data_IF_122675609628
#
_entry.id   IF_122675609628
#
_cell.length_a   1.000
_cell.length_b   1.000
_cell.length_c   1.000
_cell.angle_alpha   90.00
_cell.angle_beta   90.00
_cell.angle_gamma   90.00
#
_symmetry.space_group_name_H-M   'P 1'
#
loop_
_entity.id
_entity.type
_entity.pdbx_description
1 polymer ?
#
# COMPACT_ATOMS: atom_id res chain seq x y z
N UNK A 1 3.19 0.30 44.12
CA UNK A 1 4.21 0.33 43.15
C UNK A 1 4.20 0.56 41.58
N UNK A 2 4.60 2.02 41.37
CA UNK A 2 3.77 2.18 40.20
C UNK A 2 4.26 1.71 38.60
N UNK A 3 3.13 0.85 38.38
CA UNK A 3 2.84 0.30 37.22
C UNK A 3 3.16 1.04 35.82
N UNK A 4 3.85 1.87 35.48
CA UNK A 4 4.12 2.89 34.77
C UNK A 4 5.52 2.90 33.73
N UNK A 5 6.55 1.29 34.32
CA UNK A 5 8.04 1.97 33.97
C UNK A 5 7.96 0.73 32.18
N UNK A 6 6.48 -0.32 32.26
CA UNK A 6 6.54 -0.91 31.10
C UNK A 6 6.04 -0.28 29.66
N UNK A 7 5.29 1.22 29.97
CA UNK A 7 4.55 1.41 29.01
C UNK A 7 6.10 2.49 27.92
N UNK A 8 6.69 2.46 28.52
CA UNK A 8 7.94 3.69 28.47
C UNK A 8 9.24 2.67 27.38
N UNK A 9 9.34 1.69 28.07
CA UNK A 9 9.78 0.23 27.02
C UNK A 9 9.44 0.12 25.97
N UNK A 10 7.97 -0.04 25.67
CA UNK A 10 7.41 -0.11 24.23
C UNK A 10 7.58 1.14 23.32
N UNK A 11 8.08 2.26 23.69
CA UNK A 11 8.05 3.36 23.55
C UNK A 11 9.46 3.70 22.65
N UNK A 12 10.59 3.04 23.41
CA UNK A 12 11.69 2.87 23.03
C UNK A 12 11.82 1.79 22.15
N UNK A 13 11.87 1.05 22.21
CA UNK A 13 11.30 -0.42 20.38
C UNK A 13 10.99 0.17 20.09
N UNK A 14 9.92 0.88 19.93
CA UNK A 14 9.01 1.62 19.02
C UNK A 14 9.58 2.41 17.85
N UNK A 15 10.73 3.03 19.04
CA UNK A 15 11.41 3.77 18.12
C UNK A 15 12.56 3.51 17.31
N UNK A 16 13.36 2.68 17.87
CA UNK A 16 13.81 1.56 17.61
C UNK A 16 13.71 1.07 15.96
N UNK A 17 12.47 0.85 16.12
CA UNK A 17 11.96 0.15 14.92
C UNK A 17 11.94 0.90 13.84
N UNK A 18 11.35 2.30 14.64
CA UNK A 18 11.03 3.72 13.11
C UNK A 18 12.94 3.80 12.60
N UNK A 19 13.51 3.87 13.40
CA UNK A 19 14.86 3.86 13.34
C UNK A 19 15.52 3.17 12.14
N UNK A 20 15.67 1.62 12.24
CA UNK A 20 15.73 0.61 11.13
C UNK A 20 15.04 0.33 9.89
N UNK A 21 12.92 0.66 10.66
CA UNK A 21 12.79 0.68 9.31
C UNK A 21 12.14 1.88 8.45
N UNK A 22 12.09 2.96 9.07
CA UNK A 22 11.68 4.29 8.62
C UNK A 22 10.17 4.55 8.93
N UNK A 23 9.95 5.58 8.87
CA UNK A 23 8.67 6.41 9.27
C UNK A 23 7.38 5.93 8.12
N UNK A 24 7.90 5.24 7.23
CA UNK A 24 7.14 5.16 6.32
C UNK A 24 6.72 3.56 5.56
N UNK A 25 7.70 2.83 6.95
CA UNK A 25 7.73 1.19 6.28
C UNK A 25 7.02 0.63 6.93
N UNK A 26 6.63 1.19 8.26
CA UNK A 26 5.76 0.48 9.33
C UNK A 26 4.48 0.61 8.96
N UNK A 27 3.62 1.83 8.99
CA UNK A 27 2.20 2.53 8.04
C UNK A 27 1.82 0.76 7.05
N UNK A 28 2.71 0.60 6.28
CA UNK A 28 2.33 0.15 5.01
C UNK A 28 2.53 -1.10 5.30
N UNK A 29 3.14 -1.85 5.99
CA UNK A 29 3.54 -3.27 6.29
C UNK A 29 2.08 -3.50 7.40
N UNK A 30 1.54 -2.26 7.97
CA UNK A 30 0.29 -2.66 8.62
C UNK A 30 -0.85 -2.40 7.97
N UNK A 31 -0.92 -1.76 6.86
CA UNK A 31 -2.38 -1.61 6.04
C UNK A 31 -2.32 -2.76 5.39
N UNK A 32 -1.10 -3.49 4.35
CA UNK A 32 -1.20 -4.70 3.94
C UNK A 32 -1.04 -5.94 4.97
N UNK A 33 -0.92 -6.28 6.22
CA UNK A 33 -1.36 -7.60 6.90
C UNK A 33 -2.72 -6.87 7.70
N UNK A 34 -3.07 -5.89 7.64
CA UNK A 34 -4.37 -5.40 8.14
C UNK A 34 -5.69 -5.97 7.23
N UNK A 35 -5.14 -5.49 5.31
CA UNK A 35 -6.40 -6.10 4.71
C UNK A 35 -6.26 -7.66 4.63
N UNK A 36 -5.36 -8.26 4.77
CA UNK A 36 -5.42 -9.71 4.44
C UNK A 36 -5.97 -10.46 5.84
N UNK A 37 -5.38 -9.40 7.30
CA UNK A 37 -5.89 -10.29 8.49
C UNK A 37 -7.73 -10.01 8.17
N UNK A 38 -8.37 -8.53 7.86
CA UNK A 38 -9.29 -8.76 7.71
C UNK A 38 -10.39 -9.08 6.62
N UNK A 39 -9.90 -10.02 5.65
CA UNK A 39 -10.34 -10.88 5.27
C UNK A 39 -11.04 -12.22 5.73
N UNK A 40 -9.36 -13.02 5.90
CA UNK A 40 -9.11 -13.88 6.49
C UNK A 40 -10.44 -13.95 8.19
N UNK A 41 -10.24 -12.55 8.77
CA UNK A 41 -11.58 -12.87 9.61
C UNK A 41 -12.90 -13.05 9.28
N UNK A 42 -13.00 -12.38 8.39
CA UNK A 42 -14.37 -12.57 7.47
C UNK A 42 -14.53 -13.69 7.17
N UNK A 43 -13.96 -14.55 6.62
CA UNK A 43 -14.03 -15.69 6.32
C UNK A 43 -14.23 -16.75 7.43
N UNK A 44 -13.12 -16.51 8.15
CA UNK A 44 -13.54 -17.28 9.38
C UNK A 44 -14.96 -16.97 10.36
N UNK A 45 -14.95 -16.20 10.29
CA UNK A 45 -16.56 -15.63 11.12
C UNK A 45 -18.05 -16.07 10.16
N UNK A 46 -17.62 -15.99 9.29
CA UNK A 46 -18.64 -16.58 8.29
C UNK A 46 -18.92 -18.09 8.69
N UNK A 47 -17.63 -18.70 8.53
CA UNK A 47 -17.42 -20.25 8.90
C UNK A 47 -18.32 -20.54 10.51
N UNK A 48 -18.36 -19.02 11.47
CA UNK A 48 -18.36 -19.96 12.61
C UNK A 48 -20.00 -19.32 13.14
N UNK A 49 -20.50 -18.81 11.84
CA UNK A 49 -21.81 -18.38 12.73
C UNK A 49 -22.61 -18.45 10.73
N UNK A 50 -23.60 -19.23 11.23
CA UNK A 50 -24.62 -19.48 10.49
C UNK A 50 -25.70 -18.52 10.14
N UNK A 51 -25.69 -17.05 10.25
CA UNK A 51 -26.54 -16.03 10.16
C UNK A 51 -26.02 -14.61 9.74
N UNK A 52 -26.77 -13.83 8.52
CA UNK A 52 -26.62 -13.16 7.26
C UNK A 52 -25.66 -11.98 8.64
N UNK A 53 -24.53 -11.87 8.34
CA UNK A 53 -23.91 -10.20 9.10
C UNK A 53 -24.18 -9.15 7.62
N UNK A 54 -24.61 -8.10 8.02
CA UNK A 54 -24.85 -6.93 7.25
C UNK A 54 -23.80 -6.86 6.37
N UNK A 55 -23.45 -6.42 5.07
CA UNK A 55 -23.14 -6.06 4.43
C UNK A 55 -22.34 -4.87 3.83
N UNK A 56 -21.58 -4.37 4.54
CA UNK A 56 -20.81 -3.29 4.57
C UNK A 56 -19.37 -3.60 3.51
N UNK A 57 -20.27 -3.23 2.33
CA UNK A 57 -19.21 -3.44 1.17
C UNK A 57 -19.22 -1.61 0.77
N UNK A 58 -18.21 -0.84 1.73
CA UNK A 58 -17.63 -0.36 0.78
C UNK A 58 -16.00 0.01 0.66
N UNK A 59 -15.16 -0.47 -0.13
CA UNK A 59 -13.48 -0.51 -0.86
C UNK A 59 -13.17 0.69 -1.11
N UNK A 60 -13.15 1.40 0.03
CA UNK A 60 -12.38 3.14 -0.14
C UNK A 60 -11.25 3.01 -0.04
N UNK A 61 -10.05 2.12 -0.17
CA UNK A 61 -8.68 2.12 -0.74
C UNK A 61 -8.20 2.87 -1.45
N UNK A 62 -8.03 4.50 -0.83
CA UNK A 62 -7.39 5.70 -1.86
C UNK A 62 -7.36 6.58 -0.67
N UNK A 63 -6.00 6.51 -0.33
CA UNK A 63 -4.92 8.09 -0.57
C UNK A 63 -4.03 7.77 -1.06
N UNK A 64 -4.12 7.52 -2.69
CA UNK A 64 -2.40 8.08 -3.09
C UNK A 64 -1.66 8.68 -2.67
N UNK A 65 -0.38 8.02 -2.57
CA UNK A 65 0.73 8.23 -2.72
C UNK A 65 1.32 7.90 -3.88
N UNK A 66 0.82 7.54 -5.09
CA UNK A 66 1.52 8.33 -6.58
C UNK A 66 3.02 9.58 -6.04
N UNK A 67 3.71 8.63 -5.50
CA UNK A 67 4.99 9.36 -5.25
C UNK A 67 6.29 8.80 -5.44
N UNK A 68 6.77 8.25 -6.79
CA UNK A 68 7.95 8.31 -7.47
C UNK A 68 8.11 8.21 -8.94
N UNK A 69 8.04 8.80 -9.46
CA UNK A 69 8.72 9.23 -10.10
C UNK A 69 8.28 8.40 -11.76
N UNK A 70 7.61 9.10 -12.59
CA UNK A 70 7.91 9.81 -14.00
C UNK A 70 9.43 10.32 -13.85
N UNK A 71 10.39 9.55 -14.06
CA UNK A 71 11.59 9.72 -14.96
C UNK A 71 11.40 9.61 -16.69
N UNK A 72 10.56 10.88 -16.56
CA UNK A 72 11.06 11.12 -18.08
C UNK A 72 12.72 10.97 -18.75
N UNK A 73 12.91 10.00 -19.83
CA UNK A 73 14.27 9.77 -20.83
C UNK A 73 13.80 11.29 -21.41
N UNK A 74 14.32 12.45 -21.05
CA UNK A 74 14.32 13.85 -22.22
C UNK A 74 14.82 13.30 -23.33
N UNK A 75 14.63 13.45 -24.51
CA UNK A 75 15.16 14.10 -25.58
C UNK A 75 16.60 13.53 -25.99
N UNK A 76 16.57 13.24 -27.07
CA UNK A 76 17.58 13.11 -27.83
C UNK A 76 17.25 11.47 -28.53
N UNK A 77 17.24 11.54 -29.84
CA UNK A 77 17.87 11.99 -31.44
C UNK A 77 16.50 11.68 -32.61
N UNK A 78 16.20 12.68 -33.27
CA UNK A 78 16.51 12.92 -34.46
C UNK A 78 15.69 12.32 -35.63
N UNK A 79 14.41 13.37 -36.03
CA UNK A 79 13.30 13.02 -37.31
C UNK A 79 14.31 11.86 -38.28
N UNK A 80 13.33 11.52 -38.68
CA UNK A 80 12.59 11.49 -40.39
C UNK A 80 11.46 11.51 -40.44
N UNK A 81 10.18 12.13 -40.72
CA UNK A 81 9.36 11.87 -41.01
C UNK A 81 9.28 10.96 -42.83
N UNK A 82 9.69 10.62 -43.89
CA UNK A 82 9.45 10.39 -44.83
C UNK A 82 8.66 8.98 -45.33
N UNK A 83 6.99 9.10 -45.43
CA UNK A 83 6.54 9.16 -46.63
C UNK A 83 5.86 8.04 -46.91
N UNK A 84 4.75 7.69 -46.50
CA UNK A 84 4.16 6.48 -47.07
C UNK A 84 2.77 7.12 -47.87
N UNK A 85 3.04 7.24 -49.16
CA UNK A 85 2.35 6.75 -49.84
C UNK A 85 2.40 7.27 -51.36
N UNK A 86 2.82 6.43 -52.53
CA UNK A 86 2.16 6.60 -53.67
C UNK A 86 2.16 5.14 -54.68
N UNK A 87 1.19 4.78 -54.66
CA UNK A 87 0.65 3.48 -55.49
C UNK A 87 1.08 3.59 -56.39
N UNK A 88 2.29 3.22 -57.32
CA UNK A 88 2.03 2.83 -58.85
C UNK A 88 3.77 2.13 -59.51
N UNK A 89 3.26 1.00 -59.49
CA UNK A 89 3.76 -0.52 -60.10
C UNK A 89 2.92 -1.48 -60.17
#
# INVERSE_FOLDING_TARGET
MPANMRGWELIIILVLILLLFGARRLPDLARSVGRSMKIFRAEVKDLRTDEPAPQDSTPSDDPSTDAATTAAPSAGEERRPTDDGDPAR
#
